data_IF_268463805150
#
_entry.id   IF_268463805150
#
_cell.length_a   1.000
_cell.length_b   1.000
_cell.length_c   1.000
_cell.angle_alpha   90.00
_cell.angle_beta   90.00
_cell.angle_gamma   90.00
#
_symmetry.space_group_name_H-M   'P 1'
#
loop_
_entity.id
_entity.type
_entity.pdbx_description
1 polymer ?
#
# COMPACT_ATOMS: atom_id res chain seq x y z
N UNK A 1 5.55 0.33 -54.27
CA UNK A 1 6.42 0.25 -53.22
C UNK A 1 6.20 1.18 -52.31
N UNK A 2 5.81 2.56 -52.80
CA UNK A 2 4.90 3.70 -51.78
C UNK A 2 3.75 3.54 -50.94
N UNK A 3 2.96 2.22 -51.67
CA UNK A 3 1.27 1.68 -51.04
C UNK A 3 1.96 0.50 -49.97
N UNK A 4 2.99 0.33 -49.91
CA UNK A 4 3.37 -0.72 -49.00
C UNK A 4 4.32 -0.46 -47.97
N UNK A 5 4.78 0.45 -47.72
CA UNK A 5 5.18 1.23 -47.02
C UNK A 5 4.24 1.86 -45.84
N UNK A 6 3.18 2.08 -46.66
CA UNK A 6 2.27 3.03 -45.44
C UNK A 6 1.27 1.76 -45.23
N UNK A 7 0.87 0.62 -45.61
CA UNK A 7 0.48 -0.34 -44.75
C UNK A 7 1.44 -1.16 -43.43
N UNK A 8 2.88 -1.11 -43.61
CA UNK A 8 3.47 -1.21 -42.59
C UNK A 8 3.58 -0.48 -41.67
N UNK A 9 3.62 1.05 -41.97
CA UNK A 9 3.55 1.99 -40.94
C UNK A 9 2.15 2.01 -40.11
N UNK A 10 1.25 1.21 -40.49
CA UNK A 10 -0.23 1.28 -40.36
C UNK A 10 -0.38 0.41 -39.48
N UNK A 11 0.96 -1.06 -39.34
CA UNK A 11 0.80 -1.83 -38.62
C UNK A 11 1.55 -1.53 -37.16
N UNK A 12 2.29 -0.84 -37.47
CA UNK A 12 3.25 -0.76 -36.58
C UNK A 12 2.77 0.19 -35.32
N UNK A 13 1.94 0.93 -35.61
CA UNK A 13 1.19 1.64 -34.96
C UNK A 13 -0.23 1.43 -33.94
N UNK A 14 -0.34 0.57 -34.18
CA UNK A 14 -1.62 -0.79 -33.30
C UNK A 14 -0.75 -1.31 -32.41
N UNK A 15 0.69 -1.58 -32.35
CA UNK A 15 1.02 -2.04 -31.65
C UNK A 15 2.00 -1.13 -30.73
N UNK A 16 1.56 -0.46 -30.77
CA UNK A 16 2.07 0.91 -29.79
C UNK A 16 0.65 0.90 -28.59
N UNK A 17 -0.28 1.20 -29.07
CA UNK A 17 -1.50 1.67 -28.34
C UNK A 17 -1.92 0.06 -27.23
N UNK A 18 -1.01 -0.91 -27.42
CA UNK A 18 -1.81 -2.27 -26.15
C UNK A 18 -0.15 -1.90 -24.96
N UNK A 19 0.93 -0.84 -24.89
CA UNK A 19 1.26 -0.67 -23.19
C UNK A 19 0.84 0.45 -23.26
N UNK A 20 0.59 0.32 -21.32
CA UNK A 20 0.89 1.86 -20.75
C UNK A 20 -1.12 1.77 -19.86
N UNK A 21 -1.50 0.71 -19.51
CA UNK A 21 -2.81 0.50 -18.48
C UNK A 21 -2.12 -0.52 -17.62
N UNK A 22 -0.92 0.23 -17.37
CA UNK A 22 -0.16 -0.75 -15.75
C UNK A 22 -1.24 -0.25 -14.41
N UNK A 23 -2.04 -0.39 -14.40
CA UNK A 23 -3.18 0.09 -13.18
C UNK A 23 -3.30 -1.04 -12.45
N UNK A 24 -2.34 -1.61 -11.59
CA UNK A 24 -2.05 -2.04 -10.01
C UNK A 24 -3.64 -2.01 -9.94
N UNK A 25 -4.14 -2.88 -9.72
CA UNK A 25 -5.58 -1.98 -8.82
C UNK A 25 -5.12 -1.79 -7.70
N UNK A 26 -5.59 -0.29 -6.88
CA UNK A 26 -5.49 -0.23 -5.49
C UNK A 26 -7.09 -0.51 -4.67
N UNK A 27 -6.42 -1.28 -3.68
CA UNK A 27 -7.11 -1.89 -2.60
C UNK A 27 -7.27 -0.91 -1.65
N UNK A 28 -6.13 0.11 -1.18
CA UNK A 28 -6.84 1.41 -0.24
C UNK A 28 -5.54 1.85 0.06
N UNK A 29 -5.92 2.86 -0.05
CA UNK A 29 -4.77 4.32 0.29
C UNK A 29 -5.16 4.79 1.24
N UNK A 30 -3.94 4.94 2.44
CA UNK A 30 -4.70 5.61 3.43
C UNK A 30 -3.22 7.09 3.56
N UNK A 31 -3.90 8.66 3.48
CA UNK A 31 -2.77 9.18 3.08
C UNK A 31 -2.61 9.56 5.35
N UNK A 32 -1.43 9.75 5.40
CA UNK A 32 -0.81 10.11 6.73
C UNK A 32 -1.26 11.49 7.48
N UNK A 33 -1.60 11.38 8.43
CA UNK A 33 -2.39 12.63 9.54
C UNK A 33 -1.44 12.51 10.48
N UNK A 34 -0.32 11.41 11.18
CA UNK A 34 0.08 11.75 11.95
C UNK A 34 1.50 10.85 12.20
N UNK A 35 2.43 10.97 12.33
CA UNK A 35 3.71 9.70 12.06
C UNK A 35 4.74 10.39 13.15
N UNK A 36 5.37 9.10 13.60
CA UNK A 36 6.24 9.25 15.15
C UNK A 36 7.39 8.22 14.66
N UNK A 37 8.46 8.30 14.45
CA UNK A 37 9.61 7.39 14.34
C UNK A 37 10.68 7.67 15.52
N UNK A 38 10.67 6.62 16.05
CA UNK A 38 11.12 6.22 17.26
C UNK A 38 11.22 7.22 18.45
N UNK A 39 9.95 7.17 18.60
CA UNK A 39 9.25 8.08 19.39
C UNK A 39 9.29 9.55 19.62
N UNK A 40 9.68 10.07 18.36
CA UNK A 40 10.42 11.60 18.35
C UNK A 40 9.05 11.63 17.03
N UNK A 41 7.76 13.02 17.43
CA UNK A 41 7.18 13.36 16.31
C UNK A 41 7.73 13.56 15.09
N UNK A 42 7.61 13.17 13.75
CA UNK A 42 7.85 14.10 12.78
C UNK A 42 6.33 13.86 11.96
N UNK A 43 5.51 14.15 12.39
CA UNK A 43 3.97 14.39 11.51
C UNK A 43 4.23 15.54 10.33
N UNK A 44 4.65 16.79 10.75
CA UNK A 44 4.69 18.10 9.87
C UNK A 44 5.34 17.49 8.58
N UNK A 45 6.56 16.49 8.62
CA UNK A 45 7.80 16.47 7.93
C UNK A 45 6.74 15.56 6.90
N UNK A 46 6.48 14.33 7.37
CA UNK A 46 5.69 13.30 6.32
C UNK A 46 4.18 14.12 5.72
N UNK A 47 3.63 15.15 6.35
CA UNK A 47 2.03 15.59 6.11
C UNK A 47 3.02 16.55 4.63
N UNK A 48 3.95 17.06 4.71
CA UNK A 48 4.43 18.33 4.41
C UNK A 48 4.95 17.60 2.69
N UNK A 49 6.05 16.30 3.08
CA UNK A 49 5.89 15.25 1.89
C UNK A 49 5.02 14.50 0.98
N UNK A 50 3.55 14.56 1.89
CA UNK A 50 2.48 14.27 0.91
C UNK A 50 2.63 12.83 1.54
N UNK A 51 2.88 12.11 2.76
CA UNK A 51 2.89 11.07 3.22
C UNK A 51 1.63 10.45 2.74
N UNK A 52 1.74 9.13 2.56
CA UNK A 52 0.62 7.64 2.45
C UNK A 52 1.33 6.55 1.97
N UNK A 53 0.44 5.70 1.93
CA UNK A 53 0.64 4.22 2.37
C UNK A 53 -0.35 3.70 1.76
N UNK A 54 -0.21 2.68 0.74
CA UNK A 54 -0.96 2.26 -0.20
C UNK A 54 -1.13 0.90 -0.14
N UNK A 55 -2.00 -0.21 -0.50
CA UNK A 55 -2.22 -1.32 -0.55
C UNK A 55 -2.76 -2.01 -2.17
N UNK A 56 -1.82 -2.78 -2.87
CA UNK A 56 -2.26 -2.94 -3.98
C UNK A 56 -2.16 -4.28 -4.86
N UNK A 57 -2.19 -5.10 -5.76
CA UNK A 57 -2.16 -6.04 -6.35
C UNK A 57 -1.11 -6.06 -7.45
N UNK A 58 -0.31 -6.65 -8.10
CA UNK A 58 0.07 -6.36 -8.98
C UNK A 58 -0.11 -7.41 -10.61
N UNK A 59 -0.30 -6.79 -11.26
CA UNK A 59 -0.97 -7.56 -12.51
C UNK A 59 -0.06 -8.51 -12.81
N UNK A 60 -0.66 -9.78 -12.52
CA UNK A 60 -0.08 -11.57 -12.53
C UNK A 60 0.20 -11.97 -11.62
N UNK A 61 -0.12 -11.64 -10.61
CA UNK A 61 0.70 -12.70 -9.05
C UNK A 61 -0.66 -11.84 -8.09
N UNK A 62 -1.04 -13.11 -7.04
CA UNK A 62 -2.22 -12.47 -6.82
C UNK A 62 -1.93 -12.25 -5.13
N UNK A 63 -0.29 -12.10 -5.40
CA UNK A 63 -0.40 -11.07 -4.57
C UNK A 63 -0.45 -10.08 -3.91
N UNK A 64 -0.26 -9.48 -2.70
CA UNK A 64 -0.93 -8.30 -1.83
C UNK A 64 0.73 -7.32 -2.02
N UNK A 65 0.72 -6.27 -2.02
CA UNK A 65 1.91 -5.22 -2.18
C UNK A 65 1.47 -4.53 -1.50
N UNK A 66 3.08 -3.68 -0.65
CA UNK A 66 2.27 -2.57 -0.02
C UNK A 66 3.06 -1.63 -0.40
N UNK A 67 2.94 0.07 -0.69
CA UNK A 67 3.90 0.90 -0.66
C UNK A 67 3.85 2.02 0.30
N UNK A 68 5.15 2.65 0.90
CA UNK A 68 5.21 4.13 1.93
C UNK A 68 5.94 5.07 0.87
N UNK A 69 5.11 6.17 0.71
CA UNK A 69 5.53 6.93 -0.56
C UNK A 69 5.38 8.35 0.33
N UNK A 70 6.63 9.24 -0.30
CA UNK A 70 6.67 10.40 0.19
C UNK A 70 6.35 11.21 -1.06
N UNK A 71 5.40 11.62 -1.51
CA UNK A 71 5.22 12.12 -2.85
C UNK A 71 5.71 13.20 -3.80
N UNK A 72 5.44 14.46 -2.51
CA UNK A 72 6.28 15.92 -2.78
C UNK A 72 7.92 15.65 -2.82
N UNK A 73 8.85 14.29 -2.03
CA UNK A 73 9.89 14.06 -2.33
C UNK A 73 9.66 13.35 -3.13
N UNK A 74 9.39 12.72 -4.15
CA UNK A 74 9.78 11.30 -5.17
C UNK A 74 10.14 10.47 -4.44
N UNK A 75 9.93 10.07 -3.22
CA UNK A 75 10.70 8.91 -2.58
C UNK A 75 9.40 7.54 -2.06
N UNK A 76 9.98 6.50 -2.49
CA UNK A 76 8.50 5.32 -1.96
C UNK A 76 9.79 4.23 -1.12
N UNK A 77 9.52 4.03 -0.65
CA UNK A 77 9.57 2.10 -0.31
C UNK A 77 8.59 1.11 -1.17
N UNK A 78 8.35 0.27 -1.09
CA UNK A 78 7.48 -0.54 -1.88
C UNK A 78 7.96 -2.39 -2.25
N UNK A 79 7.06 -3.36 -1.74
CA UNK A 79 7.14 -4.38 -2.30
C UNK A 79 6.03 -5.36 -1.36
N UNK A 80 6.34 -6.72 -2.09
CA UNK A 80 5.28 -7.97 -1.86
C UNK A 80 4.56 -8.17 0.08
N UNK A 81 3.80 -8.26 0.50
CA UNK A 81 3.60 -8.70 1.53
C UNK A 81 2.96 -9.90 1.60
N UNK A 82 3.76 -11.12 2.53
CA UNK A 82 3.62 -12.71 3.02
C UNK A 82 3.09 -12.35 3.97
N UNK A 83 2.99 -14.06 5.02
CA UNK A 83 2.18 -14.17 6.07
C UNK A 83 1.35 -13.16 7.24
N UNK A 84 0.38 -13.01 6.25
CA UNK A 84 -0.97 -11.85 6.68
C UNK A 84 -1.33 -13.08 7.82
N UNK A 85 -1.68 -12.37 8.97
CA UNK A 85 -2.18 -12.65 10.40
C UNK A 85 -3.53 -12.18 10.90
N UNK A 86 -4.44 -12.40 10.96
CA UNK A 86 -5.71 -11.87 11.46
C UNK A 86 -5.87 -12.19 12.75
N UNK A 87 -5.35 -10.82 13.54
CA UNK A 87 -5.31 -11.26 15.16
C UNK A 87 -6.70 -10.83 15.64
N UNK A 88 -7.42 -10.02 15.26
CA UNK A 88 -8.72 -9.48 15.73
C UNK A 88 -9.87 -9.32 14.79
N UNK A 89 -10.80 -9.31 14.61
CA UNK A 89 -12.08 -9.36 14.04
C UNK A 89 -12.82 -8.15 14.44
N UNK A 90 -13.23 -7.97 15.87
CA UNK A 90 -14.64 -7.16 16.73
C UNK A 90 -14.23 -7.09 17.96
N UNK A 91 -14.51 -5.58 18.18
CA UNK A 91 -14.47 -4.57 19.41
C UNK A 91 -13.12 -3.93 19.87
N UNK A 92 -12.54 -3.51 19.29
CA UNK A 92 -11.76 -2.79 19.54
C UNK A 92 -12.41 -1.55 20.42
N UNK A 93 -12.66 -1.89 22.00
CA UNK A 93 -13.83 -1.23 22.93
C UNK A 93 -13.05 -0.12 23.03
N UNK A 94 -11.82 0.23 22.97
CA UNK A 94 -11.12 1.47 22.74
C UNK A 94 -11.13 2.74 21.86
N UNK A 95 -11.33 2.51 21.09
CA UNK A 95 -11.98 2.65 19.56
C UNK A 95 -13.63 2.92 19.30
N UNK A 96 -14.16 2.23 19.95
CA UNK A 96 -15.61 2.57 19.81
C UNK A 96 -16.20 1.99 18.12
N UNK A 97 -15.43 1.24 17.29
CA UNK A 97 -16.45 1.26 16.05
C UNK A 97 -15.63 -0.18 15.54
N UNK A 98 -16.30 -1.14 14.67
CA UNK A 98 -15.62 -2.42 14.37
C UNK A 98 -14.13 -2.06 13.38
N UNK A 99 -13.49 -3.24 13.55
CA UNK A 99 -12.33 -2.66 12.96
C UNK A 99 -11.75 -4.53 12.82
N UNK A 100 -9.79 -4.50 11.87
CA UNK A 100 -9.65 -5.20 12.06
C UNK A 100 -7.77 -5.64 12.65
N UNK A 101 -7.83 -6.27 13.26
CA UNK A 101 -6.16 -5.95 13.54
C UNK A 101 -5.57 -7.62 12.64
N UNK A 102 -4.65 -6.71 11.98
CA UNK A 102 -3.61 -7.85 11.60
C UNK A 102 -2.53 -7.13 11.35
N UNK A 103 -1.58 -8.63 11.17
CA UNK A 103 0.17 -8.43 11.12
C UNK A 103 0.44 -9.31 9.65
N UNK A 104 1.56 -8.94 9.10
CA UNK A 104 2.52 -9.45 8.16
C UNK A 104 3.81 -8.93 8.11
N UNK A 105 4.69 -9.96 6.79
CA UNK A 105 6.05 -9.10 7.12
C UNK A 105 5.79 -8.74 5.83
N UNK A 106 6.64 -7.42 5.27
CA UNK A 106 6.51 -6.46 4.27
C UNK A 106 8.50 -6.40 3.92
N UNK A 107 8.15 -7.30 3.06
CA UNK A 107 9.39 -7.38 1.93
C UNK A 107 9.98 -6.12 1.28
N UNK A 108 10.24 -5.05 1.91
CA UNK A 108 10.11 -3.44 1.28
C UNK A 108 11.86 -3.36 0.02
N UNK A 109 11.64 -2.59 -1.12
CA UNK A 109 12.68 -1.81 -1.39
C UNK A 109 12.41 -0.76 -1.42
N UNK A 110 13.45 0.47 -1.48
CA UNK A 110 13.17 1.50 -1.72
C UNK A 110 13.83 2.15 -2.96
N UNK A 111 13.32 3.07 -3.34
CA UNK A 111 13.33 3.80 -4.82
C UNK A 111 14.58 5.04 -4.54
N UNK A 112 14.86 5.43 -3.01
CA UNK A 112 16.30 6.49 -3.66
C UNK A 112 17.67 5.44 -3.04
N UNK A 113 17.43 4.67 -2.46
CA UNK A 113 18.66 3.59 -2.05
C UNK A 113 18.58 2.05 -2.97
N UNK A 114 19.31 1.46 -3.14
CA UNK A 114 19.56 0.12 -3.08
C UNK A 114 19.17 -0.93 -1.87
N UNK A 115 18.69 -0.16 -1.02
CA UNK A 115 18.22 -0.69 0.40
C UNK A 115 17.20 -1.43 0.01
N UNK A 116 17.00 -2.81 0.75
CA UNK A 116 15.91 -3.76 0.99
C UNK A 116 16.04 -4.52 2.03
N UNK A 117 14.67 -4.90 2.57
CA UNK A 117 14.97 -5.53 4.15
C UNK A 117 13.36 -6.21 3.97
N UNK A 118 13.01 -6.79 5.34
CA UNK A 118 11.85 -7.14 6.11
C UNK A 118 11.01 -6.49 7.09
N UNK A 119 10.28 -5.80 6.82
CA UNK A 119 9.99 -4.93 8.21
C UNK A 119 8.58 -6.34 8.86
N UNK A 120 8.38 -5.98 10.06
CA UNK A 120 7.12 -6.40 10.41
C UNK A 120 6.16 -5.50 10.39
N UNK A 121 4.98 -5.46 9.79
CA UNK A 121 3.81 -4.68 10.05
C UNK A 121 2.99 -5.21 10.92
N UNK A 122 2.15 -4.38 11.63
CA UNK A 122 0.83 -4.07 12.14
C UNK A 122 0.05 -3.35 12.31
N UNK A 123 -0.99 -3.27 11.94
CA UNK A 123 -1.81 -2.49 11.29
C UNK A 123 -3.43 -2.66 11.75
N UNK A 124 -4.27 -1.70 12.53
CA UNK A 124 -5.46 -1.43 12.91
C UNK A 124 -6.68 -0.64 11.61
N UNK A 125 -7.08 -1.48 10.66
CA UNK A 125 -8.22 -1.17 9.82
C UNK A 125 -9.42 -0.56 10.85
N UNK A 126 -9.71 0.25 10.89
CA UNK A 126 -11.09 1.19 11.76
C UNK A 126 -11.81 1.47 10.57
N UNK A 127 -13.21 1.28 10.39
CA UNK A 127 -14.46 1.52 9.82
C UNK A 127 -15.41 2.15 10.33
N UNK A 128 -15.63 2.59 9.43
CA UNK A 128 -17.28 4.05 10.22
C UNK A 128 -17.34 4.30 11.03
N UNK A 129 -16.16 5.32 11.52
CA UNK A 129 -15.97 6.07 12.32
C UNK A 129 -16.73 7.94 11.99
N UNK A 130 -17.44 8.23 12.83
CA UNK A 130 -17.72 9.52 12.30
C UNK A 130 -17.16 10.54 11.31
N UNK A 131 -15.82 10.73 11.95
CA UNK A 131 -14.93 11.15 10.65
C UNK A 131 -14.05 10.27 9.87
N UNK A 132 -14.45 9.48 9.35
CA UNK A 132 -13.83 8.65 8.42
C UNK A 132 -13.30 7.41 8.56
N UNK A 133 -12.71 6.09 7.58
CA UNK A 133 -12.29 5.41 8.26
C UNK A 133 -10.37 5.28 8.38
N UNK A 134 -10.15 5.05 9.21
CA UNK A 134 -8.73 5.23 10.49
C UNK A 134 -8.02 4.39 10.07
N UNK A 135 -6.71 4.42 9.80
CA UNK A 135 -6.03 3.70 10.04
C UNK A 135 -4.59 3.46 10.69
N UNK A 136 -4.31 3.04 11.64
CA UNK A 136 -3.08 2.81 12.72
C UNK A 136 -2.27 1.90 12.22
N UNK A 137 -0.90 1.97 11.97
CA UNK A 137 -0.04 1.09 11.25
C UNK A 137 1.63 1.15 11.86
N UNK A 138 1.83 -0.07 12.29
CA UNK A 138 3.50 0.50 13.40
C UNK A 138 4.05 -0.73 12.23
N UNK A 139 5.51 0.06 11.50
CA UNK A 139 5.76 -0.74 10.89
C UNK A 139 7.51 -0.91 12.02
N UNK A 140 8.11 -2.07 12.05
CA UNK A 140 9.01 -2.44 12.86
C UNK A 140 10.60 -3.53 11.72
N UNK A 141 11.37 -2.55 11.30
CA UNK A 141 12.38 -2.95 10.49
C UNK A 141 13.39 -2.96 11.37
N UNK A 142 14.51 -4.03 10.76
CA UNK A 142 15.61 -4.09 11.97
C UNK A 142 16.58 -2.90 11.67
N UNK A 143 16.74 -2.23 10.77
CA UNK A 143 17.57 -0.93 10.62
C UNK A 143 17.35 0.30 10.45
N UNK A 144 15.71 0.30 11.02
CA UNK A 144 15.04 1.53 10.58
C UNK A 144 13.88 1.91 12.46
N UNK A 145 14.13 1.11 12.81
CA UNK A 145 13.60 1.10 13.90
C UNK A 145 12.24 0.75 14.03
N UNK A 146 11.22 1.46 14.83
CA UNK A 146 10.03 1.48 15.19
C UNK A 146 9.42 2.75 14.62
N UNK A 147 8.48 2.88 13.42
CA UNK A 147 7.96 3.64 12.83
C UNK A 147 6.14 3.31 13.06
N UNK A 148 5.57 4.42 13.47
CA UNK A 148 3.93 4.49 13.78
C UNK A 148 3.27 5.77 12.85
N UNK A 149 2.52 5.16 12.06
CA UNK A 149 1.58 6.16 11.36
C UNK A 149 -0.04 5.82 11.54
N UNK A 150 -0.35 6.89 11.80
CA UNK A 150 -2.09 7.05 12.14
C UNK A 150 -2.59 7.92 10.87
N UNK A 151 -3.29 7.49 9.45
CA UNK A 151 -4.10 7.80 8.66
C UNK A 151 -5.33 8.04 8.39
N UNK A 152 -5.86 8.57 7.51
CA UNK A 152 -7.24 8.99 7.02
C UNK A 152 -7.07 7.68 5.58
N UNK A 153 -8.58 7.33 5.55
CA UNK A 153 -9.05 6.61 4.04
C UNK A 153 -8.81 7.82 3.27
N UNK A 154 -8.35 7.49 2.04
CA UNK A 154 -8.73 8.61 0.67
C UNK A 154 -9.59 7.84 -0.52
N UNK A 155 -11.10 8.17 -0.90
CA UNK A 155 -11.63 7.48 -1.89
C UNK A 155 -12.26 6.05 -0.83
N UNK A 156 -12.63 5.11 -2.19
CA UNK A 156 -13.31 4.09 -1.79
C UNK A 156 -12.60 2.89 -1.52
N UNK A 157 -12.26 1.94 -0.21
CA UNK A 157 -11.44 1.07 -0.15
C UNK A 157 -12.35 0.25 -0.72
N UNK A 158 -11.59 -1.07 -1.48
CA UNK A 158 -11.88 -1.86 -2.11
C UNK A 158 -12.52 -3.24 -0.93
N UNK A 159 -13.83 -2.94 -0.60
CA UNK A 159 -14.30 -3.74 0.91
C UNK A 159 -13.51 -5.39 0.92
N UNK A 160 -13.51 -5.84 -0.16
CA UNK A 160 -12.39 -7.13 -0.61
C UNK A 160 -11.26 -6.73 0.25
N UNK A 161 -10.55 -5.90 -0.28
CA UNK A 161 -8.51 -5.91 0.61
C UNK A 161 -9.13 -6.66 1.77
N UNK A 162 -10.27 -6.94 2.50
CA UNK A 162 -10.34 -8.24 3.79
C UNK A 162 -10.62 -9.36 3.19
N UNK A 163 -11.21 -9.64 2.22
CA UNK A 163 -11.59 -11.02 1.02
C UNK A 163 -9.82 -11.16 0.67
N UNK A 164 -9.07 -10.32 0.16
CA UNK A 164 -7.58 -10.70 -0.07
C UNK A 164 -6.89 -10.99 1.01
N UNK A 165 -6.78 -10.38 2.06
CA UNK A 165 -5.89 -11.02 3.25
C UNK A 165 -6.31 -12.38 4.22
N UNK A 166 -7.79 -12.67 3.83
CA UNK A 166 -8.61 -14.05 4.29
C UNK A 166 -8.46 -15.23 3.12
N UNK A 167 -8.41 -14.85 1.79
CA UNK A 167 -8.61 -15.79 0.69
C UNK A 167 -7.05 -16.05 0.27
N UNK A 168 -6.39 -15.04 0.71
CA UNK A 168 -5.03 -15.35 -0.02
C UNK A 168 -4.01 -16.59 1.22
N UNK A 169 -4.76 -17.28 2.59
CA UNK A 169 -4.25 -18.33 3.08
C UNK A 169 -4.88 -19.80 2.43
N UNK A 170 -5.25 -19.78 0.96
CA UNK A 170 -5.92 -20.80 0.75
C UNK A 170 -5.18 -21.17 -0.73
N UNK A 171 -4.25 -20.41 -1.23
CA UNK A 171 -3.45 -20.50 -2.35
C UNK A 171 -2.41 -20.53 -2.42
N UNK A 172 -1.53 -21.96 -1.92
CA UNK A 172 0.13 -22.33 -2.01
C UNK A 172 -0.38 -24.11 -2.20
#
# INVERSE_FOLDING_TARGET
MKKLFFLMMVLLVSQVSRAQNDYNPILAKYVITKAINNKKDCTEEVVKSGGYTAFYVEKNNDAIYMENVFANDNTKSYGPIDNIKIIRRSDLSQYKYDGIVFSFDWHYKDSYEDDQGVAKVNAILVKDKPKGNCFIMKILSDDSGLIEYSGELIGEVNDRILDYFIVGKYTR
#
